data_IF_930654921157
#
_entry.id   IF_930654921157
#
_cell.length_a   1.000
_cell.length_b   1.000
_cell.length_c   1.000
_cell.angle_alpha   90.00
_cell.angle_beta   90.00
_cell.angle_gamma   90.00
#
_symmetry.space_group_name_H-M   'P 1'
#
loop_
_entity.id
_entity.type
_entity.pdbx_description
1 polymer ?
#
# COMPACT_ATOMS: atom_id res chain seq x y z
N UNK A 1 -15.57 6.56 2.08
CA UNK A 1 -16.09 6.44 3.56
C UNK A 1 -15.44 5.55 4.26
N UNK A 2 -15.05 5.28 5.88
CA UNK A 2 -14.82 4.33 6.44
C UNK A 2 -15.99 3.05 6.83
N UNK A 3 -16.04 1.72 7.17
CA UNK A 3 -16.09 1.15 7.52
C UNK A 3 -17.77 1.43 7.93
N UNK A 4 -18.02 2.13 8.53
CA UNK A 4 -19.40 2.73 9.42
C UNK A 4 -20.20 3.37 8.29
N UNK A 5 -19.32 4.00 7.17
CA UNK A 5 -19.54 4.39 5.93
C UNK A 5 -20.21 6.10 6.42
N UNK A 6 -19.10 6.16 7.26
CA UNK A 6 -19.11 7.91 7.55
C UNK A 6 -17.81 8.34 6.64
N UNK A 7 -18.26 9.61 6.47
CA UNK A 7 -17.05 10.70 5.65
C UNK A 7 -16.05 10.42 6.40
N UNK A 8 -14.38 10.12 5.86
CA UNK A 8 -13.12 10.38 6.37
C UNK A 8 -12.85 11.62 7.03
N UNK A 9 -12.30 11.41 7.48
CA UNK A 9 -11.81 12.90 8.71
C UNK A 9 -10.83 13.03 8.78
N UNK A 10 -10.13 13.99 9.26
CA UNK A 10 -8.65 14.19 9.83
C UNK A 10 -8.63 14.25 11.27
N UNK A 11 -9.92 14.17 11.87
CA UNK A 11 -10.44 14.27 12.97
C UNK A 11 -10.80 12.39 13.69
N UNK A 12 -10.96 11.94 12.22
CA UNK A 12 -10.95 10.33 12.63
C UNK A 12 -10.13 9.77 13.34
N UNK A 13 -9.57 9.44 14.29
CA UNK A 13 -8.49 8.51 14.30
C UNK A 13 -8.30 7.36 14.51
N UNK A 14 -9.58 6.95 14.04
CA UNK A 14 -9.29 5.11 13.79
C UNK A 14 -9.01 4.66 12.13
N UNK A 15 -8.27 5.66 12.05
CA UNK A 15 -8.13 5.68 10.04
C UNK A 15 -6.35 6.45 10.45
N UNK A 16 -5.61 6.07 9.73
CA UNK A 16 -4.06 6.51 8.80
C UNK A 16 -5.40 7.69 8.23
N UNK A 17 -4.48 8.91 8.50
CA UNK A 17 -4.81 10.17 8.04
C UNK A 17 -3.98 10.58 7.12
N UNK A 18 -2.75 10.43 6.99
CA UNK A 18 -1.04 10.70 6.15
C UNK A 18 -0.68 10.00 5.42
N UNK A 19 -0.22 10.32 4.39
CA UNK A 19 0.18 9.60 3.40
C UNK A 19 1.74 8.55 3.79
N UNK A 20 2.76 9.88 4.55
CA UNK A 20 3.88 9.40 5.20
C UNK A 20 3.57 8.45 6.44
N UNK A 21 2.64 8.28 6.93
CA UNK A 21 2.00 7.45 7.40
C UNK A 21 2.37 5.64 7.15
N UNK A 22 1.68 5.73 6.22
CA UNK A 22 1.77 4.21 5.17
C UNK A 22 3.26 3.95 5.30
N UNK A 23 4.12 5.07 4.19
CA UNK A 23 5.53 4.35 4.37
C UNK A 23 5.84 4.24 6.12
N UNK A 24 6.08 4.37 7.13
CA UNK A 24 6.65 4.04 8.54
C UNK A 24 5.53 2.69 8.52
N UNK A 25 4.87 2.72 8.28
CA UNK A 25 3.92 1.05 8.38
C UNK A 25 4.36 -0.14 7.70
N UNK A 26 5.09 0.46 6.34
CA UNK A 26 5.74 -0.60 5.52
C UNK A 26 4.57 -1.11 3.86
N UNK A 27 3.59 -0.26 4.14
CA UNK A 27 3.32 0.14 2.58
C UNK A 27 4.14 0.20 1.44
N UNK A 28 4.28 -0.27 0.38
CA UNK A 28 4.59 -0.29 -1.01
C UNK A 28 3.78 0.84 -1.55
N UNK A 29 4.48 2.45 -2.06
CA UNK A 29 3.87 3.01 -2.95
C UNK A 29 3.20 2.49 -4.11
N UNK A 30 3.46 1.28 -4.82
CA UNK A 30 2.44 0.57 -5.66
C UNK A 30 1.70 0.46 -5.56
N UNK A 31 1.54 -0.36 -4.16
CA UNK A 31 -0.28 -1.31 -3.86
C UNK A 31 -1.12 0.53 -3.40
N UNK A 32 -0.39 1.32 -2.37
CA UNK A 32 -0.78 2.39 -2.04
C UNK A 32 -1.58 2.98 -3.28
N UNK A 33 -0.54 3.41 -4.42
CA UNK A 33 -1.42 3.96 -5.69
C UNK A 33 -2.43 3.03 -6.56
N UNK A 34 -2.16 1.87 -6.49
CA UNK A 34 -3.19 1.10 -6.93
C UNK A 34 -4.23 0.75 -6.05
N UNK A 35 -4.53 0.76 -4.87
CA UNK A 35 -5.56 0.58 -4.14
C UNK A 35 -6.54 2.14 -4.12
N UNK A 36 -5.94 3.24 -4.41
CA UNK A 36 -6.54 4.61 -4.46
C UNK A 36 -6.93 4.83 -5.85
N UNK A 37 -6.55 4.32 -6.93
CA UNK A 37 -6.80 4.59 -7.80
C UNK A 37 -7.96 3.87 -8.22
N UNK A 38 -8.49 2.84 -7.70
CA UNK A 38 -9.65 1.85 -7.35
C UNK A 38 -10.79 2.41 -6.46
N UNK A 39 -10.55 3.36 -5.60
CA UNK A 39 -11.33 4.14 -5.19
C UNK A 39 -11.98 5.02 -6.11
N UNK A 40 -13.71 4.93 -6.34
CA UNK A 40 -14.32 5.57 -7.28
C UNK A 40 -14.63 5.32 -8.81
N UNK A 41 -13.12 3.97 -9.25
CA UNK A 41 -13.23 3.58 -10.95
C UNK A 41 -12.82 2.13 -10.27
N UNK A 42 -13.04 1.53 -11.58
CA UNK A 42 -13.40 0.45 -11.92
C UNK A 42 -13.19 -0.22 -13.32
N UNK A 43 -11.94 -1.38 -13.16
CA UNK A 43 -11.61 -1.93 -14.50
C UNK A 43 -12.58 -3.18 -14.83
N UNK A 44 -12.48 -3.66 -16.66
CA UNK A 44 -13.51 -4.18 -16.73
C UNK A 44 -13.61 -5.71 -16.66
N UNK A 45 -12.77 -6.10 -15.94
CA UNK A 45 -12.29 -7.55 -15.73
C UNK A 45 -12.69 -7.44 -14.44
N UNK A 46 -11.96 -8.81 -13.50
CA UNK A 46 -11.79 -8.59 -12.11
C UNK A 46 -10.44 -8.31 -12.07
N UNK A 47 -9.57 -8.13 -12.37
CA UNK A 47 -7.74 -8.08 -12.02
C UNK A 47 -8.12 -6.43 -11.24
N UNK A 48 -7.54 -6.62 -10.11
CA UNK A 48 -7.21 -5.71 -9.24
C UNK A 48 -6.16 -5.36 -9.38
N UNK A 49 -4.73 -5.56 -9.48
CA UNK A 49 -3.83 -5.35 -9.09
C UNK A 49 -2.95 -4.98 -10.48
N UNK A 50 -2.32 -3.64 -10.48
CA UNK A 50 -1.99 -3.02 -11.79
C UNK A 50 -0.56 -2.17 -11.84
N UNK A 51 0.58 -2.07 -12.13
CA UNK A 51 1.48 -1.46 -12.50
C UNK A 51 0.92 0.10 -12.78
N UNK A 52 1.46 1.43 -12.44
CA UNK A 52 1.16 2.46 -12.71
C UNK A 52 1.07 2.27 -14.45
N UNK A 53 1.64 1.86 -14.93
CA UNK A 53 1.61 2.14 -16.68
C UNK A 53 0.19 1.07 -17.23
N UNK A 54 0.31 0.03 -16.40
CA UNK A 54 -1.01 -0.73 -16.67
C UNK A 54 -2.17 -0.03 -16.70
N UNK A 55 -2.18 0.74 -15.53
CA UNK A 55 -3.28 1.76 -14.95
C UNK A 55 -3.70 2.86 -15.64
N UNK A 56 -2.78 3.36 -16.55
CA UNK A 56 -2.15 4.86 -17.26
C UNK A 56 -2.80 3.71 -18.74
N UNK A 57 -2.79 2.55 -19.21
CA UNK A 57 -3.06 2.28 -20.37
C UNK A 57 -4.73 2.23 -20.65
N UNK A 58 -4.96 1.24 -19.19
CA UNK A 58 -6.62 1.22 -19.20
C UNK A 58 -7.26 2.15 -18.70
N UNK A 59 -6.53 3.19 -17.78
CA UNK A 59 -8.09 4.10 -17.66
C UNK A 59 -8.33 4.50 -18.45
N UNK A 60 -10.19 4.83 -17.84
CA UNK A 60 -11.35 5.21 -18.83
C UNK A 60 -12.15 6.41 -17.90
N UNK A 61 -12.52 6.82 -18.49
CA UNK A 61 -12.95 8.38 -17.53
C UNK A 61 -14.26 8.29 -16.89
N UNK A 62 -14.95 7.32 -18.67
CA UNK A 62 -16.36 6.77 -18.32
C UNK A 62 -16.86 5.89 -17.35
N UNK A 63 -16.13 5.08 -16.75
CA UNK A 63 -15.94 3.96 -15.46
C UNK A 63 -15.92 4.40 -14.09
N UNK A 64 -15.58 6.22 -13.91
CA UNK A 64 -15.92 6.75 -12.85
C UNK A 64 -17.38 6.57 -11.88
N UNK A 65 -16.80 6.39 -11.04
CA UNK A 65 -18.47 5.92 -10.42
C UNK A 65 -18.96 7.36 -9.06
N UNK A 66 -20.22 7.73 -9.27
CA UNK A 66 -20.37 8.51 -8.31
C UNK A 66 -20.79 8.00 -7.17
N UNK A 67 -20.88 6.58 -6.73
CA UNK A 67 -21.06 6.00 -5.24
C UNK A 67 -20.02 6.19 -4.49
N UNK A 68 -20.21 6.61 -3.07
CA UNK A 68 -18.90 6.61 -2.36
C UNK A 68 -18.12 5.37 -2.17
N UNK A 69 -16.78 5.80 -2.24
CA UNK A 69 -15.82 4.68 -1.85
C UNK A 69 -15.48 4.19 -1.20
N UNK A 70 -15.58 2.87 -0.29
CA UNK A 70 -15.10 2.58 0.99
C UNK A 70 -13.68 1.85 1.08
N UNK A 71 -12.74 2.94 2.21
CA UNK A 71 -11.85 2.71 2.18
C UNK A 71 -11.62 1.59 3.50
N UNK A 72 -11.01 0.43 2.82
CA UNK A 72 -11.29 -0.50 2.88
C UNK A 72 -9.89 -1.32 3.87
N UNK A 73 -9.36 -1.13 5.01
CA UNK A 73 -8.50 -1.44 5.54
C UNK A 73 -7.55 -3.05 5.06
N UNK A 74 -8.30 -3.49 5.28
CA UNK A 74 -8.26 -5.19 5.41
C UNK A 74 -7.47 -5.13 2.90
N UNK A 75 -8.73 -4.95 2.22
CA UNK A 75 -8.23 -4.69 1.52
C UNK A 75 -7.14 -4.27 1.10
N UNK A 76 -6.54 -3.04 1.43
CA UNK A 76 -5.19 -2.49 0.80
C UNK A 76 -4.04 -3.01 1.56
N UNK A 77 -4.77 -3.65 3.28
CA UNK A 77 -3.22 -4.88 3.54
C UNK A 77 -3.28 -5.97 2.66
N UNK A 78 -4.42 -6.36 2.22
CA UNK A 78 -4.20 -7.64 1.03
C UNK A 78 -3.05 -7.61 0.16
N UNK A 79 -3.37 -6.02 -0.69
CA UNK A 79 -3.01 -5.89 -1.91
C UNK A 79 -1.24 -5.37 -1.67
N UNK A 80 -0.95 -4.55 -0.73
CA UNK A 80 0.04 -4.92 0.04
C UNK A 80 1.01 -5.89 0.08
N UNK A 81 0.36 -7.17 0.31
CA UNK A 81 0.75 -8.38 0.63
C UNK A 81 0.95 -8.76 -1.01
N UNK A 82 0.09 -8.33 -2.00
CA UNK A 82 0.33 -9.24 -2.93
C UNK A 82 1.80 -8.86 -3.64
N UNK A 83 1.98 -7.11 -3.74
CA UNK A 83 3.04 -6.40 -4.18
C UNK A 83 4.71 -7.33 -3.60
N UNK A 84 3.97 -7.55 -2.22
CA UNK A 84 5.30 -7.66 -1.48
C UNK A 84 5.58 -9.07 -1.56
N UNK A 85 4.93 -10.09 -2.05
CA UNK A 85 5.49 -11.42 -2.47
C UNK A 85 5.70 -11.13 -3.94
N UNK A 86 5.76 -10.26 -4.87
CA UNK A 86 6.00 -10.33 -6.37
C UNK A 86 7.39 -9.53 -6.26
N UNK A 87 7.72 -8.98 -5.07
CA UNK A 87 9.45 -8.36 -4.52
C UNK A 87 10.04 -9.50 -4.96
N UNK A 88 11.60 -8.75 -5.31
CA UNK A 88 12.54 -9.64 -5.21
C UNK A 88 13.55 -10.12 -3.73
N UNK A 89 14.03 -11.30 -3.51
CA UNK A 89 13.93 -11.10 -1.79
C UNK A 89 14.95 -9.91 -1.50
N UNK A 90 16.04 -9.71 -2.17
CA UNK A 90 16.78 -8.78 -1.73
C UNK A 90 16.44 -7.18 -1.86
N UNK A 91 14.93 -6.71 -2.48
CA UNK A 91 14.32 -5.84 -2.23
C UNK A 91 13.35 -5.72 -0.83
N UNK A 92 12.94 -6.59 -0.62
CA UNK A 92 12.08 -7.03 0.42
C UNK A 92 13.29 -6.92 1.80
N UNK A 93 14.61 -7.43 1.84
CA UNK A 93 15.76 -7.18 2.35
C UNK A 93 15.73 -5.73 3.02
N UNK A 94 16.06 -5.14 2.13
CA UNK A 94 16.65 -3.69 1.92
C UNK A 94 15.00 -2.87 2.69
N UNK A 95 13.75 -3.03 2.15
CA UNK A 95 12.80 -2.66 2.76
C UNK A 95 12.36 -2.92 4.11
N UNK A 96 12.67 -4.35 4.46
CA UNK A 96 12.72 -4.49 6.07
C UNK A 96 13.89 -3.95 7.15
N UNK A 97 14.92 -3.81 6.61
CA UNK A 97 16.26 -3.29 7.40
C UNK A 97 15.76 -2.19 8.41
N UNK A 98 15.30 -0.87 8.00
CA UNK A 98 14.96 -0.16 8.75
C UNK A 98 13.60 -0.30 9.73
N UNK A 99 12.95 -1.31 9.59
CA UNK A 99 12.13 -1.31 10.92
C UNK A 99 12.57 -2.83 11.45
N UNK A 100 13.32 -3.41 11.37
CA UNK A 100 13.93 -4.39 12.02
C UNK A 100 15.21 -3.70 12.97
N UNK A 101 15.74 -2.95 12.33
CA UNK A 101 16.62 -1.89 13.32
C UNK A 101 16.21 -1.16 14.64
N UNK A 102 14.54 -0.16 13.72
CA UNK A 102 14.21 0.57 14.72
C UNK A 102 13.53 -0.03 15.47
N UNK A 103 12.90 -1.62 15.82
CA UNK A 103 12.33 -2.81 16.20
C UNK A 103 13.16 -3.21 17.27
N UNK A 104 14.78 -2.55 17.05
CA UNK A 104 15.67 -3.74 17.86
C UNK A 104 16.05 -4.93 17.71
N UNK A 105 15.49 -5.80 16.65
CA UNK A 105 16.15 -7.09 16.09
C UNK A 105 17.08 -6.99 14.92
N UNK A 106 17.96 -6.43 14.78
CA UNK A 106 19.07 -5.61 14.17
C UNK A 106 19.62 -4.64 14.79
N UNK A 107 21.17 -4.77 14.65
CA UNK A 107 21.97 -3.38 14.92
C UNK A 107 22.40 -2.48 13.76
N UNK A 108 22.05 -1.31 13.75
CA UNK A 108 22.33 0.27 13.20
C UNK A 108 23.88 -0.09 12.71
N UNK A 109 24.36 -0.60 13.28
CA UNK A 109 26.62 -0.73 13.30
C UNK A 109 26.70 -2.29 12.54
N UNK A 110 25.59 -3.49 12.18
CA UNK A 110 26.21 -4.01 11.58
C UNK A 110 27.05 -4.49 10.16
N UNK A 111 28.25 -5.15 10.87
CA UNK A 111 29.13 -5.88 9.63
C UNK A 111 28.73 -6.12 8.24
N UNK A 112 29.57 -6.34 7.35
CA UNK A 112 28.97 -6.95 5.95
C UNK A 112 28.78 -8.29 5.76
N UNK A 113 29.55 -8.86 6.54
CA UNK A 113 28.75 -10.30 7.02
C UNK A 113 27.74 -10.57 8.02
N UNK A 114 27.13 -9.73 8.54
CA UNK A 114 25.64 -10.09 9.11
C UNK A 114 24.74 -9.51 8.20
N UNK A 115 24.97 -8.84 7.21
CA UNK A 115 24.43 -8.40 6.10
C UNK A 115 23.84 -9.15 5.39
N UNK A 116 25.01 -9.90 5.03
CA UNK A 116 24.67 -11.02 3.98
C UNK A 116 24.63 -12.33 4.68
N UNK A 117 24.25 -12.48 5.85
CA UNK A 117 24.11 -13.74 6.61
C UNK A 117 22.13 -13.64 6.66
#
# INVERSE_FOLDING_TARGET
>A
VNESRKKLSKRDESIIQFIEQYEALGYLPEALFNFIALLGWSPKGEEELFSKDEFIEIFDPERLSTSSALFDNQKLTWMNNQYMKNLELAQVVELSLPHLISAGKLDENMSDEQREW
#
